data_IF_031575063173
#
_entry.id   IF_031575063173
#
_cell.length_a   1.000
_cell.length_b   1.000
_cell.length_c   1.000
_cell.angle_alpha   90.00
_cell.angle_beta   90.00
_cell.angle_gamma   90.00
#
_symmetry.space_group_name_H-M   'P 1'
#
loop_
_entity.id
_entity.type
_entity.pdbx_description
1 polymer ?
#
# COMPACT_ATOMS: atom_id res chain seq x y z
N UNK A 1 -27.76 12.83 -30.91
CA UNK A 1 -26.21 11.98 -29.93
C UNK A 1 -25.46 12.82 -29.44
N UNK A 2 -24.81 14.00 -29.41
CA UNK A 2 -24.47 15.05 -29.20
C UNK A 2 -24.50 14.79 -27.59
N UNK A 3 -25.87 15.30 -26.72
CA UNK A 3 -26.44 14.90 -25.40
C UNK A 3 -25.80 13.75 -24.78
N UNK A 4 -25.85 12.46 -25.57
CA UNK A 4 -25.69 11.67 -24.99
C UNK A 4 -23.84 11.50 -24.46
N UNK A 5 -23.31 12.11 -25.68
CA UNK A 5 -21.79 11.96 -25.80
C UNK A 5 -21.71 13.11 -24.13
N UNK A 6 -22.42 14.18 -24.25
CA UNK A 6 -22.02 15.20 -23.26
C UNK A 6 -21.86 14.46 -21.65
N UNK A 7 -23.49 13.68 -22.25
CA UNK A 7 -23.84 12.86 -20.60
C UNK A 7 -22.23 11.83 -19.97
N UNK A 8 -22.21 10.97 -21.02
CA UNK A 8 -20.96 10.28 -20.83
C UNK A 8 -19.58 10.79 -19.98
N UNK A 9 -19.14 12.18 -21.10
CA UNK A 9 -18.30 12.61 -20.67
C UNK A 9 -18.03 13.74 -19.45
N UNK A 10 -19.16 14.05 -18.54
CA UNK A 10 -19.08 14.15 -17.50
C UNK A 10 -19.46 13.13 -16.26
N UNK A 11 -19.75 11.89 -16.92
CA UNK A 11 -20.29 10.81 -16.05
C UNK A 11 -18.39 9.90 -15.90
N UNK A 12 -17.67 10.14 -17.29
CA UNK A 12 -16.23 9.76 -16.89
C UNK A 12 -15.70 10.35 -16.27
N UNK A 13 -15.49 12.09 -16.50
CA UNK A 13 -14.21 12.52 -15.32
C UNK A 13 -14.76 12.90 -13.80
N UNK A 14 -16.41 12.03 -13.66
CA UNK A 14 -16.83 12.27 -12.13
C UNK A 14 -15.68 10.82 -11.94
N UNK A 15 -15.92 9.78 -12.92
CA UNK A 15 -15.36 8.55 -12.16
C UNK A 15 -14.29 8.73 -11.71
N UNK A 16 -13.25 9.12 -13.18
CA UNK A 16 -11.75 9.16 -13.05
C UNK A 16 -11.06 9.99 -12.08
N UNK A 17 -12.24 10.81 -11.71
CA UNK A 17 -11.35 11.60 -10.40
C UNK A 17 -11.68 11.40 -9.01
N UNK A 18 -12.82 10.52 -8.89
CA UNK A 18 -12.72 10.06 -7.66
C UNK A 18 -11.66 8.37 -7.64
N UNK A 19 -11.45 8.22 -9.18
CA UNK A 19 -10.78 6.54 -8.86
C UNK A 19 -9.58 7.45 -8.71
N UNK A 20 -8.97 8.55 -9.19
CA UNK A 20 -7.52 9.41 -8.89
C UNK A 20 -7.38 9.10 -7.02
N UNK A 21 -8.79 10.13 -6.46
CA UNK A 21 -8.58 10.37 -4.91
C UNK A 21 -8.20 9.11 -4.55
N UNK A 22 -9.56 8.11 -4.39
CA UNK A 22 -9.06 6.51 -4.12
C UNK A 22 -7.19 5.76 -4.16
N UNK A 23 -7.01 6.27 -5.56
CA UNK A 23 -6.14 5.45 -5.49
C UNK A 23 -4.73 5.95 -4.69
N UNK A 24 -4.75 7.48 -4.60
CA UNK A 24 -3.70 8.37 -3.86
C UNK A 24 -3.77 7.81 -2.65
N UNK A 25 -4.93 7.52 -1.67
CA UNK A 25 -5.06 6.93 -0.62
C UNK A 25 -4.44 5.49 -0.54
N UNK A 26 -4.73 4.84 -1.26
CA UNK A 26 -4.46 3.36 -1.27
C UNK A 26 -2.67 2.84 -1.45
N UNK A 27 -2.44 4.02 -2.40
CA UNK A 27 -0.65 4.46 -2.42
C UNK A 27 -0.26 4.62 -1.20
N UNK A 28 -0.65 5.70 -0.43
CA UNK A 28 -0.16 5.94 0.39
C UNK A 28 -0.50 4.77 1.69
N UNK A 29 -1.14 4.07 1.88
CA UNK A 29 -1.67 2.96 3.14
C UNK A 29 -0.86 2.00 2.37
N UNK A 30 -0.52 1.61 1.05
CA UNK A 30 0.76 0.69 0.55
C UNK A 30 2.11 0.77 1.49
N UNK A 31 2.47 2.00 1.01
CA UNK A 31 3.50 2.84 1.59
C UNK A 31 3.71 2.51 2.95
N UNK A 32 3.18 3.07 3.92
CA UNK A 32 2.74 3.03 5.37
C UNK A 32 2.57 1.61 5.70
N UNK A 33 2.02 0.79 4.97
CA UNK A 33 2.51 -0.45 5.46
C UNK A 33 3.56 -1.29 5.05
N UNK A 34 4.31 -1.28 4.47
CA UNK A 34 5.61 -1.48 3.25
C UNK A 34 6.21 -1.52 4.46
N UNK A 35 6.15 0.18 4.57
CA UNK A 35 7.00 0.59 6.04
C UNK A 35 7.45 0.31 7.18
N UNK A 36 5.94 -0.27 7.87
CA UNK A 36 5.72 -1.20 8.69
C UNK A 36 6.00 -2.17 8.40
N UNK A 37 5.92 -3.35 7.39
CA UNK A 37 6.36 -4.47 7.54
C UNK A 37 7.87 -5.04 7.75
N UNK A 38 8.57 -3.61 6.83
CA UNK A 38 10.27 -3.39 6.68
C UNK A 38 10.55 -3.65 7.87
N UNK A 39 10.29 -2.61 8.74
CA UNK A 39 10.55 -2.60 10.21
C UNK A 39 10.33 -3.62 10.83
N UNK A 40 9.05 -4.12 11.24
CA UNK A 40 8.97 -6.02 11.80
C UNK A 40 10.47 -6.45 11.46
N UNK A 41 10.38 -6.73 9.99
CA UNK A 41 11.44 -7.89 9.75
C UNK A 41 12.60 -7.84 9.99
N UNK A 42 13.19 -6.38 10.22
CA UNK A 42 14.38 -6.11 10.45
C UNK A 42 14.49 -6.61 12.34
N UNK A 43 13.31 -5.56 13.07
CA UNK A 43 13.16 -6.52 14.11
C UNK A 43 13.60 -7.72 14.34
N UNK A 44 12.98 -8.49 13.63
CA UNK A 44 12.53 -9.99 13.77
C UNK A 44 14.09 -10.69 13.83
N UNK A 45 14.67 -9.98 12.28
CA UNK A 45 16.17 -10.45 11.80
C UNK A 45 17.18 -10.54 12.97
N UNK A 46 16.60 -9.41 13.50
CA UNK A 46 17.95 -9.02 14.99
C UNK A 46 17.75 -10.34 15.80
N UNK A 47 16.33 -10.24 16.49
CA UNK A 47 16.41 -11.02 17.57
C UNK A 47 16.89 -12.56 17.28
N UNK A 48 15.91 -13.10 15.62
CA UNK A 48 16.88 -14.44 15.52
C UNK A 48 18.22 -14.18 15.18
N UNK A 49 19.05 -13.37 15.10
CA UNK A 49 20.38 -13.38 15.01
C UNK A 49 20.82 -13.29 16.53
N UNK A 50 20.58 -12.82 17.54
CA UNK A 50 21.03 -12.85 19.02
C UNK A 50 20.00 -14.23 19.40
N UNK A 51 18.70 -14.74 19.44
CA UNK A 51 18.32 -15.97 20.04
C UNK A 51 17.98 -16.87 19.17
N UNK A 52 17.47 -16.36 17.56
CA UNK A 52 17.22 -17.77 16.94
C UNK A 52 18.07 -19.27 16.72
N UNK A 53 19.71 -19.34 17.24
CA UNK A 53 20.30 -20.50 17.63
C UNK A 53 20.03 -20.61 18.71
N UNK A 54 20.47 -22.59 18.55
CA UNK A 54 20.18 -23.01 19.59
C UNK A 54 21.89 -22.86 20.21
N UNK A 55 21.17 -22.30 21.76
CA UNK A 55 22.14 -21.87 22.71
C UNK A 55 23.18 -23.28 22.67
N UNK A 56 24.54 -22.97 22.05
CA UNK A 56 25.72 -23.79 22.13
C UNK A 56 25.83 -23.64 23.51
N UNK A 57 25.53 -24.12 24.85
CA UNK A 57 26.29 -23.62 26.13
C UNK A 57 27.60 -24.48 25.73
N UNK A 58 28.49 -23.46 25.31
CA UNK A 58 29.96 -24.04 25.61
C UNK A 58 30.82 -22.21 26.46
#
# INVERSE_FOLDING_TARGET
>A
MLNRIIRLQAVVEIITNKTAWVLELITKQQSQTRAAVYQNRLAIDFLLAEEGGICGKF
#
